data_IF_992367258517
#
_entry.id   IF_992367258517
#
_cell.length_a   1.000
_cell.length_b   1.000
_cell.length_c   1.000
_cell.angle_alpha   90.00
_cell.angle_beta   90.00
_cell.angle_gamma   90.00
#
_symmetry.space_group_name_H-M   'P 1'
#
loop_
_entity.id
_entity.type
_entity.pdbx_description
1 polymer ?
#
# COMPACT_ATOMS: atom_id res chain seq x y z
N UNK A 1 -2.77 27.42 29.96
CA UNK A 1 -1.47 26.22 30.17
C UNK A 1 -2.55 24.84 30.73
N UNK A 2 -2.39 24.27 29.74
CA UNK A 2 -3.06 22.63 29.04
C UNK A 2 -4.00 22.09 27.90
N UNK A 3 -2.66 21.89 26.92
CA UNK A 3 -2.92 20.52 26.72
C UNK A 3 -3.78 20.69 25.11
N UNK A 4 -3.21 21.41 23.96
CA UNK A 4 -3.89 21.18 22.73
C UNK A 4 -2.96 21.13 21.78
N UNK A 5 -2.09 19.85 22.13
CA UNK A 5 -0.60 19.47 21.50
C UNK A 5 -0.23 18.14 21.76
N UNK A 6 -1.22 17.13 21.26
CA UNK A 6 -0.96 15.92 21.32
C UNK A 6 -1.89 14.96 20.57
N UNK A 7 -2.90 15.50 19.47
CA UNK A 7 -3.63 15.01 18.65
C UNK A 7 -3.13 14.31 17.63
N UNK A 8 -1.94 14.74 17.23
CA UNK A 8 -1.04 13.98 15.64
C UNK A 8 -1.01 12.73 16.65
N UNK A 9 -1.78 12.03 16.89
CA UNK A 9 -1.67 10.76 17.87
C UNK A 9 -1.07 9.70 16.77
N UNK A 10 -0.16 8.94 17.17
CA UNK A 10 0.61 8.10 16.64
C UNK A 10 -0.86 6.90 16.70
N UNK A 11 -1.60 6.47 16.74
CA UNK A 11 -2.91 6.34 16.92
C UNK A 11 -3.67 6.35 15.12
N UNK A 12 -3.40 7.90 15.04
CA UNK A 12 -3.75 7.99 13.64
C UNK A 12 -3.33 7.71 12.40
N UNK A 13 -2.17 7.23 12.83
CA UNK A 13 -0.97 6.85 11.69
C UNK A 13 -1.24 5.23 11.28
N UNK A 14 -1.13 4.35 12.58
CA UNK A 14 -1.46 2.84 12.54
C UNK A 14 -2.49 2.59 12.52
N UNK A 15 -3.51 3.22 13.17
CA UNK A 15 -4.87 2.85 12.59
C UNK A 15 -5.99 3.87 12.18
N UNK A 16 -5.69 4.60 11.80
CA UNK A 16 -6.16 6.06 11.36
C UNK A 16 -6.81 5.90 9.97
N UNK A 17 -7.73 5.95 8.95
CA UNK A 17 -8.24 5.68 8.02
C UNK A 17 -7.32 6.81 6.84
N UNK A 18 -7.17 7.61 7.39
CA UNK A 18 -6.45 8.81 6.56
C UNK A 18 -4.94 8.83 5.99
N UNK A 19 -4.60 7.85 6.23
CA UNK A 19 -2.72 6.46 6.07
C UNK A 19 -3.45 5.61 5.31
N UNK A 20 -4.40 5.03 5.37
CA UNK A 20 -4.85 3.71 4.30
C UNK A 20 -5.72 4.58 3.14
N UNK A 21 -6.19 5.96 2.80
CA UNK A 21 -6.42 6.27 1.34
C UNK A 21 -5.36 6.43 0.30
N UNK A 22 -5.94 5.48 -0.93
CA UNK A 22 -5.51 6.04 -1.65
C UNK A 22 -4.59 7.69 -1.87
N UNK A 23 -5.62 8.80 -1.94
CA UNK A 23 -5.25 9.77 -2.16
C UNK A 23 -3.68 10.16 -1.08
N UNK A 24 -3.45 9.18 -0.03
CA UNK A 24 -2.26 9.59 0.85
C UNK A 24 -1.31 8.74 0.12
N UNK A 25 -1.60 7.31 0.03
CA UNK A 25 -0.67 6.46 -1.00
C UNK A 25 0.08 7.37 -2.18
N UNK A 26 -0.56 8.12 -2.59
CA UNK A 26 -0.16 8.54 -4.00
C UNK A 26 0.49 10.08 -3.76
N UNK A 27 0.27 10.39 -2.47
CA UNK A 27 0.49 11.74 -1.76
C UNK A 27 2.47 11.97 -2.48
N UNK A 28 2.79 10.66 -2.14
CA UNK A 28 4.35 10.30 -2.74
C UNK A 28 4.42 10.04 -4.10
N UNK A 29 6.03 10.61 -4.67
CA UNK A 29 6.18 11.47 -6.44
C UNK A 29 6.15 9.47 -6.43
N UNK A 30 6.83 8.52 -5.64
CA UNK A 30 7.43 7.36 -6.00
C UNK A 30 6.50 6.62 -6.48
N UNK A 31 5.17 6.82 -5.81
CA UNK A 31 4.45 5.95 -5.66
C UNK A 31 3.09 6.25 -6.97
N UNK A 32 3.00 7.90 -7.25
CA UNK A 32 2.34 8.65 -7.97
C UNK A 32 2.99 8.48 -9.57
N UNK A 33 3.87 8.43 -9.88
CA UNK A 33 4.73 8.67 -11.31
C UNK A 33 5.25 7.51 -11.49
N UNK A 34 5.07 6.02 -10.66
CA UNK A 34 5.39 4.65 -11.32
C UNK A 34 3.89 3.63 -11.36
N UNK A 35 4.12 3.13 -9.85
CA UNK A 35 2.82 2.05 -9.77
C UNK A 35 1.47 2.49 -9.81
N UNK A 36 1.22 3.64 -9.63
CA UNK A 36 -0.10 4.43 -9.75
C UNK A 36 -0.46 4.50 -11.26
N UNK A 37 0.28 4.90 -12.20
CA UNK A 37 0.11 5.04 -13.78
C UNK A 37 0.01 3.03 -13.78
N UNK A 38 1.00 2.65 -13.66
CA UNK A 38 0.24 0.90 -13.97
C UNK A 38 -0.90 0.64 -13.32
N UNK A 39 -1.62 0.91 -12.40
CA UNK A 39 -2.37 0.54 -12.13
C UNK A 39 -3.96 1.16 -12.88
N UNK A 40 -3.59 2.26 -13.35
CA UNK A 40 -4.68 2.83 -14.03
C UNK A 40 -4.79 2.04 -15.51
N UNK A 41 -6.00 2.17 -15.26
CA UNK A 41 -6.50 1.35 -16.72
C UNK A 41 -6.27 -0.67 -16.56
N UNK A 42 -6.00 -1.00 -15.66
CA UNK A 42 -6.37 -2.10 -15.03
C UNK A 42 -7.80 -2.24 -14.73
N UNK A 43 -8.24 -3.98 -14.55
CA UNK A 43 -8.94 -4.69 -14.20
C UNK A 43 -9.28 -3.80 -12.73
N UNK A 44 -8.68 -3.78 -11.92
CA UNK A 44 -8.92 -3.55 -10.41
C UNK A 44 -9.35 -1.87 -10.44
N UNK A 45 -9.01 -0.75 -11.55
CA UNK A 45 -8.66 0.45 -11.54
C UNK A 45 -9.95 0.81 -12.26
N UNK A 46 -10.72 -0.02 -13.37
CA UNK A 46 -11.62 0.77 -14.25
C UNK A 46 -12.22 -1.35 -14.46
N UNK A 47 -13.60 -1.50 -14.25
CA UNK A 47 -14.42 -2.63 -14.53
C UNK A 47 -15.64 -2.41 -14.95
N UNK A 48 -16.56 -3.26 -15.50
CA UNK A 48 -17.83 -3.38 -15.91
C UNK A 48 -18.84 -3.07 -14.76
N UNK A 49 -18.24 -3.74 -13.71
CA UNK A 49 -19.90 -3.15 -12.46
C UNK A 49 -19.24 -2.12 -11.46
N UNK A 50 -18.16 -1.64 -12.15
CA UNK A 50 -18.18 0.28 -11.05
C UNK A 50 -17.33 -0.19 -9.83
N UNK A 51 -17.64 -1.04 -9.49
CA UNK A 51 -16.71 -1.55 -8.34
C UNK A 51 -14.43 -1.27 -8.16
N UNK A 52 -14.30 -0.21 -7.52
CA UNK A 52 -12.68 0.01 -7.68
C UNK A 52 -12.23 -0.66 -6.10
N UNK A 53 -11.37 -1.77 -6.62
CA UNK A 53 -10.35 -2.06 -5.87
C UNK A 53 -8.61 -0.93 -5.99
N UNK A 54 -8.76 -0.23 -5.03
CA UNK A 54 -7.41 0.68 -4.34
C UNK A 54 -6.92 0.61 -3.64
N UNK A 55 -5.65 1.35 -3.70
CA UNK A 55 -4.24 1.04 -2.76
C UNK A 55 -4.37 -0.12 -1.40
N UNK A 56 -5.49 0.44 -0.72
CA UNK A 56 -5.59 0.04 0.64
C UNK A 56 -5.77 -1.41 0.62
N UNK A 57 -7.05 -2.18 -0.89
CA UNK A 57 -7.67 -2.96 -0.48
C UNK A 57 -6.95 -4.34 -1.10
N UNK A 58 -5.88 -3.75 -1.70
CA UNK A 58 -4.18 -4.96 -2.04
C UNK A 58 -3.24 -4.81 -0.60
N UNK A 59 -2.89 -3.96 -0.53
CA UNK A 59 -1.88 -3.43 0.52
C UNK A 59 -2.10 -3.03 1.99
N UNK A 60 -3.47 -3.13 2.44
CA UNK A 60 -3.25 -2.98 3.87
C UNK A 60 -4.50 -3.78 3.96
N UNK A 61 -4.24 -4.99 5.01
CA UNK A 61 -4.88 -5.87 5.47
C UNK A 61 -5.95 -5.44 6.20
N UNK A 62 -7.22 -6.13 6.25
CA UNK A 62 -8.54 -5.41 6.76
C UNK A 62 -8.12 -6.24 8.40
N UNK A 63 -7.71 -7.53 8.96
CA UNK A 63 -7.64 -7.38 10.69
C UNK A 63 -6.64 -6.74 10.86
N UNK A 64 -6.94 -6.64 12.06
CA UNK A 64 -6.52 -5.73 12.81
C UNK A 64 -4.80 -6.13 13.22
N UNK A 65 -4.22 -6.85 13.47
CA UNK A 65 -2.96 -7.40 13.79
C UNK A 65 -2.38 -7.26 12.36
N UNK A 66 -2.42 -8.08 11.20
CA UNK A 66 -2.04 -8.16 10.00
C UNK A 66 -1.77 -6.60 9.62
N UNK A 67 -2.49 -5.44 9.79
CA UNK A 67 -2.66 -4.04 9.51
C UNK A 67 -1.84 -3.41 10.27
N UNK A 68 -1.90 -3.77 11.71
CA UNK A 68 -0.35 -2.95 12.45
C UNK A 68 0.79 -3.22 12.18
N UNK A 69 1.03 -4.89 11.77
CA UNK A 69 2.41 -5.24 11.49
C UNK A 69 2.70 -4.80 9.82
N UNK A 70 1.57 -4.64 9.22
CA UNK A 70 2.13 -3.89 7.85
C UNK A 70 2.79 -2.22 7.89
N UNK A 71 1.85 -1.58 8.86
CA UNK A 71 1.97 -0.12 9.06
C UNK A 71 3.47 0.02 9.65
N UNK A 72 3.78 -0.92 10.69
CA UNK A 72 5.03 -0.80 11.02
C UNK A 72 6.46 -1.35 10.55
N UNK A 73 5.74 -1.58 8.86
CA UNK A 73 7.24 -1.99 8.52
C UNK A 73 6.78 -0.87 7.13
N UNK A 74 5.33 -0.04 7.04
CA UNK A 74 5.34 0.61 6.50
C UNK A 74 6.53 2.02 6.88
N UNK A 75 6.79 1.75 7.87
CA UNK A 75 8.07 3.10 8.73
C UNK A 75 8.85 2.57 7.37
N UNK A 76 9.61 2.09 7.32
CA UNK A 76 10.64 1.65 6.68
C UNK A 76 10.88 2.66 4.95
N UNK A 77 9.85 2.47 4.26
CA UNK A 77 9.12 3.15 3.36
C UNK A 77 9.52 4.55 3.11
N UNK A 78 9.12 5.42 4.62
CA UNK A 78 9.33 6.70 4.73
C UNK A 78 10.61 7.01 4.85
N UNK A 79 11.65 6.08 5.47
CA UNK A 79 13.16 6.05 5.75
C UNK A 79 13.37 6.02 4.35
N UNK A 80 13.28 5.12 3.65
CA UNK A 80 13.78 5.20 1.91
C UNK A 80 13.63 6.47 1.30
N UNK A 81 12.36 7.00 1.62
CA UNK A 81 11.64 8.65 0.92
C UNK A 81 12.55 9.44 1.31
N UNK A 82 13.13 9.47 2.51
CA UNK A 82 14.22 10.20 3.27
C UNK A 82 15.72 9.95 2.27
N UNK A 83 15.71 8.52 2.16
CA UNK A 83 17.50 8.76 2.12
C UNK A 83 17.16 8.67 0.36
N UNK A 84 16.20 8.90 -0.59
CA UNK A 84 16.51 8.76 -1.80
C UNK A 84 16.21 7.58 -2.47
N UNK A 85 15.93 6.89 -1.69
CA UNK A 85 16.60 5.11 -3.01
C UNK A 85 15.87 5.01 -3.50
N UNK A 86 14.57 5.59 -4.15
CA UNK A 86 13.96 5.13 -5.52
C UNK A 86 12.78 6.37 -5.94
N UNK A 87 13.55 7.62 -5.65
CA UNK A 87 12.85 8.90 -5.68
C UNK A 87 13.10 9.42 -7.37
N UNK A 88 13.44 8.88 -7.92
CA UNK A 88 13.25 8.79 -9.60
C UNK A 88 12.61 7.08 -10.41
N UNK A 89 11.58 7.34 -11.54
CA UNK A 89 11.51 5.96 -11.87
C UNK A 89 12.77 5.43 -12.29
N UNK A 90 13.88 6.04 -12.79
CA UNK A 90 15.62 4.73 -13.01
C UNK A 90 15.74 4.64 -11.63
N UNK A 91 15.62 4.42 -10.78
CA UNK A 91 16.19 4.39 -9.57
C UNK A 91 15.03 3.28 -8.66
N UNK A 92 13.45 3.67 -9.30
CA UNK A 92 12.15 2.58 -9.51
C UNK A 92 12.65 1.57 -10.12
N UNK A 93 12.83 1.74 -10.92
CA UNK A 93 13.40 0.41 -12.26
C UNK A 93 14.52 -0.45 -11.61
N UNK A 94 15.70 0.63 -11.74
CA UNK A 94 16.79 -0.45 -11.13
C UNK A 94 16.73 -1.66 -10.20
N UNK A 95 15.16 -1.33 -8.93
CA UNK A 95 15.13 -1.83 -8.20
C UNK A 95 13.63 -2.74 -8.27
N UNK A 96 13.29 -2.59 -9.21
CA UNK A 96 11.44 -3.06 -9.46
C UNK A 96 11.39 -4.34 -8.93
N UNK A 97 12.44 -5.50 -9.50
CA UNK A 97 12.00 -6.68 -9.49
C UNK A 97 12.99 -7.15 -8.11
N UNK A 98 13.67 -6.40 -7.11
CA UNK A 98 13.63 -6.72 -5.89
C UNK A 98 12.71 -6.36 -4.93
N UNK A 99 11.80 -5.35 -4.98
CA UNK A 99 10.52 -4.80 -4.62
C UNK A 99 9.56 -5.97 -4.88
N UNK A 100 9.31 -6.15 -6.04
CA UNK A 100 7.95 -6.65 -6.32
C UNK A 100 8.18 -8.65 -5.72
N UNK A 101 9.63 -8.95 -5.78
CA UNK A 101 10.08 -10.13 -5.11
C UNK A 101 9.41 -10.10 -3.56
N UNK A 102 9.82 -8.80 -2.75
CA UNK A 102 8.96 -8.65 -1.28
C UNK A 102 7.79 -8.99 -1.35
N UNK A 103 7.14 -8.17 -2.24
CA UNK A 103 5.33 -8.66 -2.19
C UNK A 103 5.27 -9.45 -2.44
N UNK A 104 5.24 -10.32 -3.37
CA UNK A 104 5.02 -11.63 -3.98
C UNK A 104 5.75 -12.42 -2.70
N UNK A 105 6.82 -12.49 -2.17
CA UNK A 105 6.97 -13.02 -0.77
C UNK A 105 5.86 -12.98 0.56
N UNK A 106 5.28 -11.60 0.47
CA UNK A 106 4.64 -11.72 1.39
C UNK A 106 3.29 -11.58 1.30
N UNK A 107 2.69 -11.62 -0.42
CA UNK A 107 1.37 -12.55 -0.56
C UNK A 107 1.63 -14.21 -0.06
N UNK A 108 2.30 -14.84 -0.82
CA UNK A 108 2.34 -16.15 -0.51
C UNK A 108 2.23 -16.17 0.58
N UNK A 109 3.31 -16.04 1.84
CA UNK A 109 3.30 -15.97 3.51
C UNK A 109 2.22 -15.69 3.63
N UNK A 110 0.75 -14.87 3.13
CA UNK A 110 -0.51 -14.29 4.37
C UNK A 110 -1.26 -15.28 3.27
N UNK A 111 -1.13 -16.64 2.05
CA UNK A 111 -2.07 -17.24 1.60
C UNK A 111 -2.84 -15.73 0.51
N UNK A 112 -2.20 -15.17 -0.20
CA UNK A 112 -2.79 -14.06 -1.02
C UNK A 112 -4.56 -13.69 -0.43
N UNK A 113 -4.29 -13.34 1.25
CA UNK A 113 -5.54 -12.73 1.94
C UNK A 113 -5.84 -11.56 1.27
N UNK A 114 -5.63 -10.49 0.83
CA UNK A 114 -5.97 -9.49 0.46
C UNK A 114 -6.86 -10.12 -0.66
N UNK A 115 -6.14 -10.36 -1.55
CA UNK A 115 -6.89 -11.12 -3.35
C UNK A 115 -8.22 -11.97 -2.99
N UNK A 116 -8.06 -12.99 -2.09
CA UNK A 116 -8.84 -13.53 -1.70
C UNK A 116 -10.25 -12.82 -0.58
N UNK A 117 -10.03 -11.93 -0.28
CA UNK A 117 -11.09 -11.24 0.23
C UNK A 117 -12.18 -10.72 -1.11
N UNK A 118 -11.76 -10.83 -2.49
CA UNK A 118 -12.38 -10.24 -3.47
C UNK A 118 -12.64 -11.95 -4.43
N UNK A 119 -11.84 -12.33 -4.29
CA UNK A 119 -11.65 -13.17 -5.21
C UNK A 119 -11.87 -14.92 -4.27
N UNK A 120 -12.50 -15.76 -4.88
CA UNK A 120 -12.62 -17.78 -5.05
C UNK A 120 -11.42 -17.63 -5.54
N UNK A 121 -10.35 -18.93 -4.59
CA UNK A 121 -9.09 -19.60 -4.82
C UNK A 121 -9.41 -20.09 -6.13
N UNK A 122 -10.47 -20.97 -6.49
CA UNK A 122 -11.03 -21.95 -7.34
C UNK A 122 -11.20 -21.24 -8.51
N UNK A 123 -11.71 -19.46 -8.81
CA UNK A 123 -11.67 -19.03 -9.95
C UNK A 123 -10.56 -17.71 -10.02
N UNK A 124 -9.50 -18.12 -9.57
CA UNK A 124 -8.39 -17.50 -9.46
C UNK A 124 -7.14 -18.18 -10.67
N UNK A 125 -6.98 -17.91 -11.82
CA UNK A 125 -5.96 -18.80 -12.90
C UNK A 125 -4.95 -17.64 -13.19
#
# INVERSE_FOLDING_TARGET
>A
MGTILGGCSFDAMLTGKTADAEAYCISCHELRDTVYQEYLGTIHHFNRTGVRATCPDCHIPRPLFPKLARKVRAVNDLYQHVAGTIDTPEKFEARRLLLARRVWKTMKETDSRECRGCHDSESMD
#
